data_IF_482053123368
#
_entry.id   IF_482053123368
#
_cell.length_a   1.000
_cell.length_b   1.000
_cell.length_c   1.000
_cell.angle_alpha   90.00
_cell.angle_beta   90.00
_cell.angle_gamma   90.00
#
_symmetry.space_group_name_H-M   'P 1'
#
loop_
_entity.id
_entity.type
_entity.pdbx_description
1 polymer ?
#
# COMPACT_ATOMS: atom_id res chain seq x y z
N UNK A 1 -8.86 -0.11 -10.65
CA UNK A 1 -7.28 -0.23 -11.01
C UNK A 1 -6.29 -1.42 -10.48
N UNK A 2 -6.83 -2.24 -9.78
CA UNK A 2 -5.99 -3.44 -9.44
C UNK A 2 -5.47 -4.37 -10.01
N UNK A 3 -6.39 -4.77 -11.52
CA UNK A 3 -6.28 -5.48 -12.04
C UNK A 3 -5.01 -4.71 -13.02
N UNK A 4 -4.83 -3.42 -13.72
CA UNK A 4 -4.30 -2.66 -14.10
C UNK A 4 -2.43 -2.77 -13.62
N UNK A 5 -2.46 -2.53 -12.10
CA UNK A 5 -1.77 -2.86 -11.35
C UNK A 5 -1.35 -4.48 -11.69
N UNK A 6 -1.42 -5.24 -11.33
CA UNK A 6 -1.29 -6.66 -11.56
C UNK A 6 -0.37 -6.66 -12.94
N UNK A 7 -1.33 -6.14 -13.72
CA UNK A 7 -0.85 -6.58 -15.47
C UNK A 7 0.81 -5.41 -15.47
N UNK A 8 0.69 -4.92 -15.05
CA UNK A 8 1.89 -3.48 -15.01
C UNK A 8 2.99 -3.95 -14.04
N UNK A 9 2.64 -4.74 -13.11
CA UNK A 9 4.05 -5.42 -12.28
C UNK A 9 4.37 -6.38 -12.87
N UNK A 10 3.62 -7.30 -13.75
CA UNK A 10 4.37 -8.42 -14.37
C UNK A 10 5.08 -8.06 -15.49
N UNK A 11 4.66 -6.99 -16.72
CA UNK A 11 5.15 -6.59 -17.61
C UNK A 11 6.45 -5.96 -16.81
N UNK A 12 6.96 -5.49 -15.60
CA UNK A 12 7.56 -4.88 -15.10
C UNK A 12 8.62 -5.98 -14.58
N UNK A 13 8.16 -7.11 -14.64
CA UNK A 13 9.21 -8.32 -13.74
C UNK A 13 9.07 -8.83 -12.71
N UNK A 14 8.03 -7.47 -11.88
CA UNK A 14 7.57 -7.40 -10.16
C UNK A 14 6.67 -8.83 -10.07
N UNK A 15 7.16 -10.11 -10.36
CA UNK A 15 6.67 -10.93 -10.00
C UNK A 15 7.30 -12.43 -8.85
N UNK A 16 6.95 -13.19 -8.50
CA UNK A 16 7.95 -13.74 -7.69
C UNK A 16 8.44 -15.17 -9.00
N UNK A 17 9.14 -15.87 -8.00
CA UNK A 17 10.03 -16.84 -9.37
C UNK A 17 9.11 -18.03 -10.11
N UNK A 18 7.48 -18.64 -9.22
CA UNK A 18 6.36 -19.40 -10.16
C UNK A 18 5.49 -18.23 -10.65
N UNK A 19 6.01 -16.78 -10.82
CA UNK A 19 5.07 -16.05 -11.90
C UNK A 19 3.61 -15.16 -10.91
N UNK A 20 3.88 -15.39 -9.71
CA UNK A 20 2.65 -15.10 -8.87
C UNK A 20 2.72 -13.73 -8.57
N UNK A 21 2.44 -12.81 -7.82
CA UNK A 21 2.38 -11.35 -7.43
C UNK A 21 1.63 -11.27 -6.29
N UNK A 22 1.28 -10.40 -5.05
CA UNK A 22 1.05 -9.99 -3.83
C UNK A 22 0.63 -8.67 -4.24
N UNK A 23 -0.75 -8.46 -4.11
CA UNK A 23 -1.25 -6.95 -4.10
C UNK A 23 -1.86 -6.59 -3.31
N UNK A 24 -1.07 -5.83 -2.05
CA UNK A 24 -1.49 -5.10 -0.94
C UNK A 24 -2.50 -3.95 -1.31
N UNK A 25 -3.56 -4.15 -1.17
CA UNK A 25 -5.01 -2.92 -0.85
C UNK A 25 -4.61 -2.08 0.52
N UNK A 26 -4.47 -1.18 0.56
CA UNK A 26 -4.64 -0.61 2.26
C UNK A 26 -6.12 -0.48 1.98
N UNK A 27 -6.44 -0.36 3.08
CA UNK A 27 -8.31 -0.58 3.81
C UNK A 27 -8.26 0.61 4.58
N UNK A 28 -9.11 1.75 4.86
CA UNK A 28 -10.11 2.30 5.50
C UNK A 28 -10.05 1.95 7.23
N UNK A 29 -9.56 2.28 8.22
CA UNK A 29 -9.98 1.57 8.91
C UNK A 29 -11.11 2.50 10.05
N UNK A 30 -11.08 3.56 9.34
CA UNK A 30 -11.61 4.97 10.21
C UNK A 30 -13.30 4.67 10.50
N UNK A 31 -13.58 5.22 11.52
CA UNK A 31 -15.31 4.66 11.85
C UNK A 31 -15.66 6.34 12.07
N UNK A 32 -16.77 6.38 11.92
CA UNK A 32 -17.76 8.03 12.58
C UNK A 32 -16.87 8.71 13.69
N UNK A 33 -15.84 9.82 13.47
CA UNK A 33 -15.22 10.32 14.71
C UNK A 33 -13.76 10.29 14.91
N UNK A 34 -13.18 9.52 13.76
CA UNK A 34 -11.77 8.41 14.27
C UNK A 34 -11.00 9.24 13.62
N UNK A 35 -10.30 10.62 14.86
CA UNK A 35 -9.17 11.58 14.15
C UNK A 35 -7.63 10.90 14.26
N UNK A 36 -7.58 9.53 14.28
CA UNK A 36 -6.10 8.93 13.96
C UNK A 36 -5.24 9.92 12.64
N UNK A 37 -4.41 10.20 12.83
CA UNK A 37 -3.29 10.64 11.49
C UNK A 37 -3.38 9.47 10.08
N UNK A 38 -3.23 7.79 10.66
CA UNK A 38 -2.89 6.76 9.83
C UNK A 38 -3.75 5.82 10.66
N UNK A 39 -4.88 5.40 9.77
CA UNK A 39 -5.74 4.45 10.14
C UNK A 39 -6.27 3.62 9.11
N UNK A 40 -4.96 3.23 8.83
CA UNK A 40 -4.83 1.92 7.32
C UNK A 40 -4.49 0.69 7.60
N UNK A 41 -4.95 -0.43 7.22
CA UNK A 41 -4.37 -1.55 7.45
C UNK A 41 -4.02 -1.97 5.64
N UNK A 42 -3.51 -3.01 5.15
CA UNK A 42 -3.52 -3.70 3.72
C UNK A 42 -4.04 -4.92 4.13
N UNK A 43 -5.18 -4.82 3.03
CA UNK A 43 -5.75 -6.14 2.57
C UNK A 43 -4.72 -7.03 1.50
N UNK A 44 -4.24 -8.14 2.22
CA UNK A 44 -3.05 -8.98 1.04
C UNK A 44 -3.83 -9.51 0.21
N UNK A 45 -4.03 -9.98 -1.10
CA UNK A 45 -4.54 -10.37 -1.98
C UNK A 45 -3.28 -11.05 -3.01
N UNK A 46 -3.18 -12.96 -2.81
CA UNK A 46 -1.90 -13.45 -3.51
C UNK A 46 -3.19 -13.79 -5.20
N UNK A 47 -2.16 -13.22 -6.32
CA UNK A 47 -2.67 -13.42 -7.66
C UNK A 47 -1.77 -14.44 -8.06
N UNK A 48 -2.15 -15.78 -8.21
CA UNK A 48 -1.32 -16.78 -8.85
C UNK A 48 -0.97 -16.57 -10.24
N UNK A 49 -2.44 -16.01 -11.38
CA UNK A 49 -2.51 -15.65 -12.62
C UNK A 49 -3.13 -14.77 -12.96
N UNK A 50 -2.83 -14.05 -13.79
CA UNK A 50 -3.14 -12.72 -14.06
C UNK A 50 -4.22 -12.98 -15.14
N UNK A 51 -5.23 -12.09 -14.30
CA UNK A 51 -6.95 -12.75 -15.21
C UNK A 51 -6.66 -11.96 -16.78
N UNK A 52 -7.42 -12.33 -17.48
CA UNK A 52 -7.31 -12.42 -19.45
C UNK A 52 -7.54 -11.05 -19.26
N UNK A 53 -6.87 -9.82 -19.68
CA UNK A 53 -7.55 -8.49 -19.73
C UNK A 53 -8.61 -7.82 -20.23
N UNK A 54 -9.16 -8.49 -20.59
CA UNK A 54 -11.30 -8.58 -21.11
C UNK A 54 -11.98 -9.48 -19.86
N UNK A 55 -11.68 -10.04 -19.14
CA UNK A 55 -12.51 -10.35 -17.82
C UNK A 55 -11.80 -10.35 -16.46
N UNK A 56 -12.50 -9.72 -15.63
CA UNK A 56 -11.96 -9.27 -14.62
C UNK A 56 -13.13 -9.44 -12.92
N UNK A 57 -13.65 -10.74 -13.30
CA UNK A 57 -14.68 -11.79 -12.76
C UNK A 57 -13.88 -11.96 -11.34
N UNK A 58 -12.89 -13.10 -12.04
CA UNK A 58 -12.05 -13.64 -11.04
C UNK A 58 -11.55 -12.73 -9.83
N UNK A 59 -10.42 -12.17 -10.62
CA UNK A 59 -9.64 -11.25 -9.56
C UNK A 59 -10.82 -10.14 -8.58
N UNK A 60 -12.09 -9.67 -9.18
CA UNK A 60 -12.55 -9.01 -8.26
C UNK A 60 -13.40 -10.69 -7.23
N UNK A 61 -13.68 -11.28 -7.91
CA UNK A 61 -13.82 -11.93 -6.77
C UNK A 61 -13.25 -12.13 -5.70
N UNK A 62 -11.89 -12.57 -6.47
CA UNK A 62 -10.62 -12.51 -4.98
C UNK A 62 -10.64 -11.29 -3.95
N UNK A 63 -10.50 -10.32 -5.03
CA UNK A 63 -10.69 -9.14 -4.05
C UNK A 63 -11.72 -8.89 -3.41
N UNK A 64 -12.99 -9.20 -3.53
CA UNK A 64 -14.21 -9.46 -2.10
C UNK A 64 -13.68 -10.20 -1.54
N UNK A 65 -13.27 -11.37 -1.38
CA UNK A 65 -13.06 -12.40 -0.19
C UNK A 65 -12.00 -11.95 0.55
N UNK A 66 -10.77 -11.40 -0.33
CA UNK A 66 -9.59 -10.82 0.83
C UNK A 66 -10.58 -9.68 1.63
N UNK A 67 -11.25 -9.05 1.30
CA UNK A 67 -11.69 -8.26 1.98
C UNK A 67 -12.72 -8.53 2.71
N UNK A 68 -13.21 -9.49 2.74
CA UNK A 68 -14.11 -10.15 3.15
C UNK A 68 -13.33 -10.98 4.46
N UNK A 69 -12.69 -11.62 4.28
CA UNK A 69 -11.44 -11.58 5.23
C UNK A 69 -11.07 -11.18 6.49
N UNK A 70 -10.80 -9.92 6.10
CA UNK A 70 -9.73 -8.67 6.31
C UNK A 70 -10.81 -8.05 7.41
N UNK A 71 -11.92 -7.88 7.18
CA UNK A 71 -12.86 -7.52 7.84
C UNK A 71 -12.74 -8.56 9.49
N UNK A 72 -12.79 -9.69 9.10
CA UNK A 72 -12.65 -10.56 10.52
C UNK A 72 -11.44 -11.04 10.83
N UNK A 73 -10.63 -10.86 10.44
CA UNK A 73 -9.22 -11.26 10.60
C UNK A 73 -8.45 -9.79 11.42
N UNK A 74 -8.12 -9.62 12.33
CA UNK A 74 -6.73 -8.82 12.35
C UNK A 74 -5.62 -9.14 12.28
N UNK A 75 -5.07 -7.95 11.63
CA UNK A 75 -3.66 -9.02 11.20
C UNK A 75 -3.00 -8.81 11.76
N UNK A 76 -2.32 -9.64 12.70
CA UNK A 76 -1.25 -10.09 13.39
C UNK A 76 -0.11 -9.01 13.22
N UNK A 77 0.42 -8.77 12.27
CA UNK A 77 1.47 -7.25 11.55
C UNK A 77 0.86 -6.04 12.60
N UNK A 78 -0.62 -5.58 12.14
CA UNK A 78 -0.99 -4.61 12.69
C UNK A 78 -1.25 -4.74 14.51
N UNK A 79 -1.12 -5.83 15.00
CA UNK A 79 -1.36 -5.98 16.00
C UNK A 79 0.05 -5.51 17.06
N UNK A 80 1.07 -5.94 16.37
CA UNK A 80 2.46 -5.40 16.94
C UNK A 80 2.79 -3.75 16.56
N UNK A 81 2.40 -3.33 15.56
CA UNK A 81 2.67 -1.57 15.54
C UNK A 81 2.46 -0.52 16.40
N UNK A 82 2.14 -0.82 17.75
CA UNK A 82 1.72 -0.21 18.89
C UNK A 82 3.50 -0.23 19.91
N UNK A 83 3.94 -1.07 19.40
CA UNK A 83 5.12 -2.11 20.04
C UNK A 83 6.32 -1.19 18.93
N UNK A 84 6.49 -0.77 18.24
CA UNK A 84 7.39 0.10 16.85
C UNK A 84 7.80 1.14 17.39
N UNK A 85 7.50 2.01 18.19
CA UNK A 85 8.14 3.47 19.17
C UNK A 85 9.20 2.91 19.99
N UNK A 86 9.00 1.35 20.70
CA UNK A 86 9.59 0.98 21.69
C UNK A 86 11.25 0.21 20.81
N UNK A 87 10.71 0.52 19.75
CA UNK A 87 12.49 -0.76 18.97
C UNK A 87 13.31 0.06 19.13
N UNK A 88 14.41 -0.33 18.71
CA UNK A 88 15.62 0.22 18.36
C UNK A 88 15.31 0.95 16.94
N UNK A 89 15.94 2.20 16.62
CA UNK A 89 15.53 2.87 15.45
C UNK A 89 15.95 1.63 14.22
N UNK A 90 17.04 1.01 13.85
CA UNK A 90 17.56 0.13 13.62
C UNK A 90 16.43 -1.36 12.91
N UNK A 91 15.86 -1.46 14.01
CA UNK A 91 14.64 -2.94 13.85
C UNK A 91 13.94 -2.49 13.40
N UNK A 92 13.10 -1.00 14.27
CA UNK A 92 11.86 -0.39 13.56
C UNK A 92 12.06 -0.50 12.40
N UNK A 93 13.03 0.19 11.23
CA UNK A 93 13.53 0.30 10.09
C UNK A 93 13.34 -1.16 8.79
N UNK A 94 13.76 -2.21 9.92
CA UNK A 94 13.70 -3.24 9.63
C UNK A 94 12.24 -4.19 8.88
N UNK A 95 11.65 -3.81 10.23
CA UNK A 95 9.94 -4.28 10.65
C UNK A 95 9.26 -3.69 9.12
N UNK A 96 9.32 -2.33 9.31
CA UNK A 96 8.78 -1.46 8.19
C UNK A 96 9.25 -1.83 7.12
N UNK A 97 10.26 -2.25 6.61
CA UNK A 97 10.59 -3.31 5.00
C UNK A 97 9.96 -4.37 5.10
N UNK A 98 10.02 -5.33 6.33
CA UNK A 98 9.00 -6.22 6.13
C UNK A 98 7.20 -5.86 5.92
N UNK A 99 7.07 -5.11 6.54
CA UNK A 99 5.56 -4.60 6.00
C UNK A 99 5.02 -4.44 5.02
N UNK A 100 6.33 -3.54 3.90
CA UNK A 100 6.22 -3.08 2.83
C UNK A 100 5.67 -4.29 1.96
N UNK A 101 6.02 -5.63 2.27
CA UNK A 101 6.20 -6.60 1.56
C UNK A 101 7.55 -6.74 0.94
N UNK A 102 7.65 -7.74 0.46
CA UNK A 102 8.59 -8.59 -0.76
C UNK A 102 8.89 -7.83 -2.53
N UNK A 103 9.85 -8.38 -3.02
CA UNK A 103 9.67 -7.59 -4.14
C UNK A 103 8.64 -8.05 -4.99
N UNK A 104 7.91 -8.65 -4.75
CA UNK A 104 6.60 -9.03 -6.07
C UNK A 104 5.50 -8.40 -5.35
N UNK A 105 5.46 -8.08 -4.36
CA UNK A 105 4.37 -7.22 -3.57
C UNK A 105 3.97 -5.76 -4.36
N UNK A 106 2.63 -5.60 -4.99
CA UNK A 106 2.70 -4.11 -5.59
C UNK A 106 1.20 -3.69 -4.63
N UNK A 107 1.39 -2.44 -4.36
CA UNK A 107 0.82 -1.41 -3.38
C UNK A 107 -0.49 -0.85 -4.48
N UNK A 108 -1.57 -1.39 -4.44
CA UNK A 108 -2.70 -0.68 -5.04
C UNK A 108 -3.79 0.27 -4.44
N UNK A 109 -3.52 1.79 -4.28
CA UNK A 109 -4.38 2.24 -3.54
C UNK A 109 -5.45 2.91 -4.26
N UNK A 110 -6.71 3.18 -3.19
CA UNK A 110 -7.62 4.34 -3.98
C UNK A 110 -7.94 5.39 -2.80
N UNK A 111 -7.75 6.28 -3.01
CA UNK A 111 -8.63 7.21 -2.60
C UNK A 111 -9.84 7.46 -1.68
N UNK A 112 -10.60 6.96 -2.77
CA UNK A 112 -11.87 7.19 -2.75
C UNK A 112 -12.85 8.40 -3.20
N UNK A 113 -13.81 9.10 -2.56
CA UNK A 113 -14.38 10.63 -2.65
C UNK A 113 -12.83 11.18 -1.91
N UNK A 114 -12.57 11.93 -2.03
CA UNK A 114 -11.62 13.28 -1.69
C UNK A 114 -12.64 14.35 -0.97
N UNK A 115 -12.70 14.81 0.29
CA UNK A 115 -13.45 16.37 0.34
C UNK A 115 -12.81 17.41 -0.23
N UNK A 116 -14.05 18.21 -1.11
CA UNK A 116 -13.41 18.94 -1.60
C UNK A 116 -12.75 20.84 -0.94
N UNK A 117 -12.95 20.48 0.47
CA UNK A 117 -11.66 20.94 1.10
C UNK A 117 -10.27 20.79 1.32
N UNK A 118 -10.03 19.56 0.59
CA UNK A 118 -8.77 19.33 0.98
C UNK A 118 -7.89 20.13 -0.33
N UNK A 119 -8.52 20.60 -1.14
CA UNK A 119 -8.35 21.47 -2.64
C UNK A 119 -8.15 22.53 -2.22
N UNK A 120 -8.45 23.52 -0.62
CA UNK A 120 -8.91 24.52 -0.25
C UNK A 120 -8.17 25.41 0.22
N UNK A 121 -6.63 24.64 0.49
CA UNK A 121 -5.76 25.20 1.86
C UNK A 121 -5.64 26.82 1.92
N UNK A 122 -6.06 27.49 1.28
CA UNK A 122 -6.29 29.16 1.85
C UNK A 122 -7.93 29.44 1.81
N UNK A 123 -8.36 28.48 1.79
CA UNK A 123 -10.52 28.62 1.51
C UNK A 123 -10.52 29.05 -0.36
N UNK A 124 -9.73 29.03 -0.83
CA UNK A 124 -10.16 28.95 -2.42
C UNK A 124 -10.00 28.13 -3.34
N UNK A 125 -10.62 27.41 -4.27
CA UNK A 125 -10.32 26.51 -5.07
C UNK A 125 -8.76 26.41 -5.77
N UNK A 126 -8.00 25.53 -5.80
CA UNK A 126 -7.03 25.43 -6.27
C UNK A 126 -7.29 24.68 -7.74
N UNK A 127 -6.55 24.95 -9.02
CA UNK A 127 -6.49 24.81 -10.34
C UNK A 127 -6.21 23.39 -10.36
N UNK A 128 -5.66 22.78 -9.01
CA UNK A 128 -4.91 21.30 -9.82
C UNK A 128 -5.03 20.82 -7.97
N UNK A 129 -5.55 19.39 -8.31
CA UNK A 129 -4.84 18.72 -6.90
C UNK A 129 -3.77 17.34 -7.08
N UNK A 130 -2.88 17.16 -6.45
CA UNK A 130 -1.90 16.02 -6.71
C UNK A 130 -2.35 15.13 -5.18
N UNK A 131 -1.96 14.03 -5.25
CA UNK A 131 -1.63 13.29 -3.98
C UNK A 131 -0.02 12.77 -4.16
N UNK A 132 0.46 12.84 -3.43
CA UNK A 132 1.75 12.51 -3.38
C UNK A 132 2.32 11.35 -1.92
N UNK A 133 2.34 10.33 -2.38
CA UNK A 133 2.50 9.13 -0.96
C UNK A 133 4.07 9.93 -0.43
N UNK A 134 3.89 9.49 0.90
CA UNK A 134 4.68 10.12 1.50
C UNK A 134 6.42 9.72 1.34
N UNK A 135 7.26 10.52 1.44
CA UNK A 135 8.70 10.13 1.12
C UNK A 135 9.10 9.16 2.48
N UNK A 136 10.24 8.44 2.14
CA UNK A 136 10.76 8.04 2.86
C UNK A 136 11.84 8.56 2.82
N UNK A 137 12.25 10.08 3.42
CA UNK A 137 13.58 10.73 3.68
C UNK A 137 14.62 10.15 4.26
N UNK A 138 14.61 8.95 5.13
CA UNK A 138 15.60 8.23 5.89
C UNK A 138 16.04 6.82 4.79
N UNK A 139 16.09 7.06 3.53
CA UNK A 139 17.22 6.48 2.89
C UNK A 139 17.46 6.73 1.52
N UNK A 140 17.16 7.84 1.46
CA UNK A 140 17.72 8.54 -0.05
C UNK A 140 19.46 9.05 0.49
N UNK A 141 19.40 9.60 1.65
CA UNK A 141 21.19 9.98 2.41
C UNK A 141 22.08 9.09 2.08
N UNK A 142 21.93 7.69 0.94
CA UNK A 142 23.12 7.22 1.29
C UNK A 142 23.79 6.98 -0.10
N UNK A 143 22.96 7.26 -1.04
CA UNK A 143 23.83 7.14 -2.49
C UNK A 143 24.68 8.14 -2.99
N UNK A 144 24.37 9.25 -2.38
CA UNK A 144 25.64 10.15 -2.82
C UNK A 144 26.87 10.28 -1.95
N UNK A 145 27.09 9.64 -1.25
CA UNK A 145 28.34 9.25 -0.40
C UNK A 145 29.51 8.01 -0.66
N UNK A 146 29.49 7.55 -1.97
CA UNK A 146 30.28 6.56 -2.66
C UNK A 146 31.17 6.79 -3.93
N UNK A 147 31.78 8.56 -4.12
CA UNK A 147 32.25 8.45 -5.12
C UNK A 147 32.61 9.84 -4.83
N UNK A 148 33.77 9.85 -4.02
CA UNK A 148 34.57 10.47 -3.73
C UNK A 148 35.88 9.88 -3.05
N UNK A 149 37.19 8.86 -3.11
CA UNK A 149 38.37 8.88 -2.80
C UNK A 149 39.24 7.59 -3.51
#
# INVERSE_FOLDING_TARGET
MTGVAARFAQRVGRVAENGSLTLAMPVNERIPGDTRANAVTNADITVEQLPAPTDLRDIRATIKQALIRHRHEPSARWALMPLVPLLPKGLAKRLVTVAAGGPSTVVASNLGAIDPAAARPDGTDADYFAHQPGRNHGLAGLRTAGRAA
#
